data_IF_856581777209
#
_entry.id   IF_856581777209
#
_cell.length_a   1.000
_cell.length_b   1.000
_cell.length_c   1.000
_cell.angle_alpha   90.00
_cell.angle_beta   90.00
_cell.angle_gamma   90.00
#
_symmetry.space_group_name_H-M   'P 1'
#
loop_
_entity.id
_entity.type
_entity.pdbx_description
1 polymer ?
#
# COMPACT_ATOMS: atom_id res chain seq x y z
N UNK A 1 9.91 -2.74 0.73
CA UNK A 1 8.71 -1.89 0.63
C UNK A 1 7.51 -2.21 -0.40
N UNK A 2 8.12 -2.07 -1.46
CA UNK A 2 7.57 -2.24 -3.03
C UNK A 2 6.26 -3.47 -2.86
N UNK A 3 6.81 -4.78 -2.51
CA UNK A 3 5.77 -5.75 -2.36
C UNK A 3 5.10 -5.30 -1.18
N UNK A 4 5.16 -4.48 -0.37
CA UNK A 4 3.94 -4.71 0.93
C UNK A 4 2.99 -3.63 -0.17
N UNK A 5 3.63 -2.62 -0.94
CA UNK A 5 2.44 -1.61 -1.41
C UNK A 5 1.61 -2.69 -2.35
N UNK A 6 2.37 -3.18 -3.40
CA UNK A 6 1.46 -4.23 -4.18
C UNK A 6 0.80 -5.28 -3.85
N UNK A 7 0.79 -5.91 -2.45
CA UNK A 7 -0.12 -6.77 -1.72
C UNK A 7 -1.03 -5.53 -1.32
N UNK A 8 -1.04 -4.54 -0.91
CA UNK A 8 -2.05 -3.90 -0.22
C UNK A 8 -2.95 -3.11 -1.84
N UNK A 9 -2.54 -2.72 -2.34
CA UNK A 9 -2.94 -2.27 -3.59
C UNK A 9 -3.86 -3.35 -4.14
N UNK A 10 -3.89 -4.50 -4.67
CA UNK A 10 -4.21 -5.32 -4.91
C UNK A 10 -5.53 -5.99 -4.02
N UNK A 11 -4.99 -6.19 -2.84
CA UNK A 11 -6.38 -6.14 -2.05
C UNK A 11 -6.88 -4.80 -1.64
N UNK A 12 -6.74 -4.00 -2.03
CA UNK A 12 -7.63 -2.81 -2.12
C UNK A 12 -8.74 -2.24 -3.72
N UNK A 13 -8.33 -3.13 -4.53
CA UNK A 13 -8.18 -3.20 -5.75
C UNK A 13 -9.58 -2.45 -6.55
N UNK A 14 -10.92 -2.87 -5.24
CA UNK A 14 -11.93 -2.65 -5.39
C UNK A 14 -12.88 -1.56 -4.51
N UNK A 15 -11.79 -0.73 -3.39
CA UNK A 15 -11.89 0.31 -2.87
C UNK A 15 -10.69 1.71 -3.10
N UNK A 16 -11.43 2.45 -4.33
CA UNK A 16 -10.61 3.21 -5.02
C UNK A 16 -10.13 4.28 -3.62
N UNK A 17 -10.86 4.73 -3.18
CA UNK A 17 -10.97 5.18 -1.62
C UNK A 17 -9.33 5.24 -1.20
N UNK A 18 -9.30 3.67 -0.83
CA UNK A 18 -7.93 3.07 0.24
C UNK A 18 -6.91 2.62 -0.96
N UNK A 19 -6.99 2.72 -2.06
CA UNK A 19 -6.37 1.93 -3.14
C UNK A 19 -5.84 3.86 -3.74
N UNK A 20 -7.11 4.29 -4.61
CA UNK A 20 -6.21 5.06 -4.75
C UNK A 20 -4.89 6.25 -4.16
N UNK A 21 -4.74 6.88 -3.09
CA UNK A 21 -3.88 7.06 -2.43
C UNK A 21 -2.41 6.06 -2.69
N UNK A 22 -3.01 4.82 -2.58
CA UNK A 22 -1.56 3.71 -2.66
C UNK A 22 -0.97 3.57 -4.04
N UNK A 23 -1.51 3.99 -4.93
CA UNK A 23 -1.32 4.18 -6.15
C UNK A 23 -0.59 5.38 -6.26
N UNK A 24 -1.22 6.37 -6.30
CA UNK A 24 -0.30 7.61 -5.84
C UNK A 24 1.16 7.27 -5.19
N UNK A 25 1.31 6.57 -4.28
CA UNK A 25 2.13 6.48 -3.01
C UNK A 25 3.26 5.30 -4.63
N UNK A 26 2.69 4.40 -5.10
CA UNK A 26 3.64 3.43 -5.79
C UNK A 26 4.45 4.48 -7.65
N UNK A 27 3.69 4.84 -7.60
CA UNK A 27 3.50 6.13 -9.11
C UNK A 27 4.97 7.54 -8.65
N UNK A 28 4.74 7.69 -7.47
CA UNK A 28 6.10 8.73 -6.85
C UNK A 28 7.18 7.55 -6.75
N UNK A 29 7.02 7.00 -5.78
CA UNK A 29 8.27 5.63 -5.71
C UNK A 29 8.56 5.39 -6.95
N UNK A 30 8.29 4.76 -8.01
CA UNK A 30 8.74 4.68 -8.97
C UNK A 30 9.28 5.33 -9.97
N UNK A 31 9.02 6.69 -9.77
CA UNK A 31 9.34 8.19 -9.95
C UNK A 31 11.10 8.27 -9.36
N UNK A 32 10.91 7.71 -8.11
CA UNK A 32 12.55 8.29 -7.40
C UNK A 32 13.54 6.95 -7.85
N UNK A 33 12.72 5.62 -7.92
CA UNK A 33 13.73 5.02 -8.63
C UNK A 33 14.96 4.58 -9.57
N UNK A 34 13.76 5.83 -10.59
CA UNK A 34 13.72 5.79 -11.93
C UNK A 34 14.85 7.26 -11.88
N UNK A 35 15.27 7.89 -10.54
CA UNK A 35 16.12 9.02 -10.31
C UNK A 35 17.26 8.63 -9.62
N UNK A 36 17.17 7.77 -9.01
CA UNK A 36 18.33 7.27 -8.00
C UNK A 36 18.98 6.20 -8.52
N UNK A 37 18.29 5.12 -9.63
CA UNK A 37 19.29 4.31 -10.43
C UNK A 37 19.40 4.58 -11.29
N UNK A 38 20.79 4.37 -12.27
CA UNK A 38 21.27 4.12 -13.57
C UNK A 38 20.56 2.76 -14.44
N UNK A 39 20.45 3.41 -15.45
CA UNK A 39 20.19 2.21 -16.55
C UNK A 39 21.45 1.14 -16.23
N UNK A 40 22.62 1.24 -16.00
CA UNK A 40 23.61 0.31 -15.33
C UNK A 40 23.69 -0.49 -14.20
N UNK A 41 22.84 -0.33 -13.42
CA UNK A 41 22.55 -0.29 -11.98
C UNK A 41 20.75 -0.91 -11.71
N UNK A 42 20.21 -1.04 -12.39
CA UNK A 42 18.88 -1.46 -12.18
C UNK A 42 18.46 -1.86 -14.24
N UNK A 43 18.21 -3.16 -13.73
CA UNK A 43 17.53 -3.86 -15.15
C UNK A 43 16.42 -3.55 -15.56
N UNK A 44 15.96 -3.43 -16.80
CA UNK A 44 14.68 -3.05 -17.33
C UNK A 44 13.60 -3.54 -16.76
N UNK A 45 13.97 -5.28 -16.40
CA UNK A 45 12.71 -6.05 -15.89
C UNK A 45 12.92 -5.93 -14.36
N UNK A 46 13.84 -6.25 -13.23
CA UNK A 46 14.04 -5.47 -12.25
C UNK A 46 13.52 -4.44 -11.97
N UNK A 47 13.54 -3.41 -12.71
CA UNK A 47 12.98 -2.22 -12.44
C UNK A 47 11.47 -2.16 -12.91
N UNK A 48 10.95 -2.79 -13.73
CA UNK A 48 9.53 -2.79 -14.00
C UNK A 48 8.45 -3.72 -13.05
N UNK A 49 9.18 -4.90 -12.69
CA UNK A 49 8.72 -5.59 -11.50
C UNK A 49 8.52 -5.18 -10.34
N UNK A 50 9.35 -4.20 -10.27
CA UNK A 50 9.73 -4.29 -8.60
C UNK A 50 8.48 -3.22 -7.96
N UNK A 51 8.05 -2.74 -8.58
CA UNK A 51 6.45 -1.59 -8.25
C UNK A 51 5.36 -2.23 -8.91
N UNK A 52 5.15 -2.93 -10.52
CA UNK A 52 4.12 -3.27 -11.37
C UNK A 52 3.85 -4.69 -11.53
N UNK A 53 5.07 -5.49 -10.86
CA UNK A 53 4.78 -6.88 -11.40
C UNK A 53 3.37 -7.24 -10.44
N UNK A 54 3.94 -9.01 -10.36
CA UNK A 54 2.69 -9.39 -9.93
C UNK A 54 2.59 -9.68 -8.54
N UNK A 55 1.34 -9.33 -7.63
CA UNK A 55 1.23 -9.38 -6.27
C UNK A 55 1.40 -10.84 -5.80
N UNK A 56 2.08 -10.86 -4.56
CA UNK A 56 1.83 -12.33 -4.09
C UNK A 56 0.82 -13.17 -3.67
N UNK A 57 0.07 -12.00 -3.18
CA UNK A 57 -1.89 -12.53 -2.58
C UNK A 57 -2.73 -12.72 -3.79
N UNK A 58 -2.96 -13.73 -3.74
CA UNK A 58 -4.03 -14.65 -5.02
C UNK A 58 -5.36 -13.77 -4.89
N UNK A 59 -5.90 -13.10 -3.71
CA UNK A 59 -7.48 -12.70 -3.98
C UNK A 59 -7.22 -11.35 -3.08
N UNK A 60 -8.15 -10.62 -3.98
CA UNK A 60 -8.65 -8.95 -3.60
C UNK A 60 -9.42 -9.25 -2.11
N UNK A 61 -9.54 -8.06 -1.64
CA UNK A 61 -10.22 -8.21 -0.29
C UNK A 61 -11.82 -8.67 -0.23
N UNK A 62 -12.29 -9.04 0.69
CA UNK A 62 -14.19 -9.13 1.15
C UNK A 62 -14.37 -7.78 0.71
N UNK A 63 -15.61 -7.75 0.31
CA UNK A 63 -16.41 -6.09 0.35
C UNK A 63 -16.37 -5.93 1.84
N UNK A 64 -16.87 -6.50 2.91
CA UNK A 64 -16.99 -6.59 4.04
C UNK A 64 -15.75 -7.59 4.83
N UNK A 65 -14.41 -6.93 5.20
CA UNK A 65 -13.23 -7.30 6.07
C UNK A 65 -14.02 -7.46 7.29
N UNK A 66 -13.16 -8.88 7.67
CA UNK A 66 -12.81 -9.16 8.86
C UNK A 66 -12.12 -7.81 9.49
N UNK A 67 -11.99 -7.63 11.12
CA UNK A 67 -11.02 -6.82 12.30
C UNK A 67 -10.14 -7.13 11.55
N UNK A 68 -9.45 -8.76 12.08
CA UNK A 68 -8.20 -9.06 11.91
C UNK A 68 -7.94 -8.65 10.39
N UNK A 69 -8.45 -8.83 9.34
CA UNK A 69 -7.91 -8.37 8.19
C UNK A 69 -7.66 -6.93 7.79
N UNK A 70 -8.53 -6.41 8.68
CA UNK A 70 -8.42 -4.67 8.21
C UNK A 70 -7.39 -4.38 9.28
N UNK A 71 -6.93 -5.13 10.75
CA UNK A 71 -5.90 -4.96 11.41
C UNK A 71 -4.81 -5.13 10.69
N UNK A 72 -4.84 -5.98 10.04
CA UNK A 72 -3.08 -6.41 9.08
C UNK A 72 -3.19 -5.31 8.40
N UNK A 73 -4.42 -4.81 7.58
CA UNK A 73 -3.51 -3.82 6.54
C UNK A 73 -3.06 -2.82 6.97
N UNK A 74 -3.66 -2.45 8.51
CA UNK A 74 -3.30 -0.86 8.92
C UNK A 74 -1.65 -1.16 9.62
N UNK A 75 -1.49 -2.65 10.00
CA UNK A 75 -0.26 -2.94 10.45
C UNK A 75 0.48 -2.59 9.09
N UNK A 76 0.18 -3.34 7.72
CA UNK A 76 1.10 -3.09 6.48
C UNK A 76 1.35 -1.72 6.31
N UNK A 77 0.05 -0.86 6.13
CA UNK A 77 0.82 0.32 5.84
C UNK A 77 1.81 1.15 7.10
N UNK A 78 1.44 0.84 8.00
CA UNK A 78 2.86 1.20 9.34
C UNK A 78 3.98 1.08 9.06
N UNK A 79 3.78 -0.01 8.43
CA UNK A 79 5.16 -0.63 8.06
C UNK A 79 6.05 -0.15 7.21
N UNK A 80 4.99 0.30 6.45
CA UNK A 80 5.27 1.00 4.99
C UNK A 80 5.92 2.97 5.57
N UNK A 81 5.21 3.20 6.15
CA UNK A 81 5.85 4.57 6.99
C UNK A 81 7.04 4.53 7.32
N UNK A 82 7.09 3.40 8.34
CA UNK A 82 8.65 3.33 9.31
C UNK A 82 9.67 3.06 8.20
N UNK A 83 9.13 2.03 6.84
CA UNK A 83 10.18 1.90 5.69
C UNK A 83 10.67 3.02 5.15
N UNK A 84 9.71 4.22 5.02
CA UNK A 84 9.65 5.34 4.32
C UNK A 84 10.91 6.08 5.32
N UNK A 85 10.41 6.57 6.04
CA UNK A 85 10.86 7.45 7.17
C UNK A 85 12.36 7.03 7.77
N UNK A 86 12.57 5.54 7.65
CA UNK A 86 14.08 5.17 7.80
C UNK A 86 15.17 5.24 6.74
N UNK A 87 14.33 5.62 5.57
CA UNK A 87 15.38 5.25 4.38
C UNK A 87 15.68 6.79 3.64
N UNK A 88 14.53 7.68 3.94
CA UNK A 88 14.76 8.79 3.29
C UNK A 88 14.86 9.77 4.65
N UNK A 89 15.14 11.07 4.32
CA UNK A 89 15.56 11.97 5.21
C UNK A 89 14.19 12.87 5.28
N UNK A 90 13.82 13.67 6.52
CA UNK A 90 12.63 14.69 6.38
C UNK A 90 12.61 15.33 5.48
N UNK A 91 11.49 15.74 4.21
CA UNK A 91 11.83 16.59 3.18
C UNK A 91 10.14 16.28 2.62
N UNK A 92 10.01 17.32 2.25
CA UNK A 92 8.49 17.96 1.31
C UNK A 92 8.15 16.74 0.70
N UNK A 93 9.05 16.17 -0.02
CA UNK A 93 8.05 15.03 -0.63
C UNK A 93 8.10 13.56 -0.41
N UNK A 94 8.60 13.12 1.38
CA UNK A 94 8.31 12.19 1.74
C UNK A 94 7.21 12.51 2.48
N UNK A 95 6.89 13.56 3.09
CA UNK A 95 5.58 14.29 3.85
C UNK A 95 4.40 14.23 3.07
N UNK A 96 4.46 14.62 1.66
CA UNK A 96 3.35 14.33 0.32
C UNK A 96 3.47 12.42 0.84
N UNK A 97 4.19 11.12 0.33
CA UNK A 97 4.19 10.33 0.58
C UNK A 97 3.56 9.70 1.68
N UNK A 98 3.49 9.83 2.90
CA UNK A 98 3.13 9.48 4.87
C UNK A 98 1.88 10.44 4.58
N UNK A 99 1.43 11.18 4.40
CA UNK A 99 0.10 12.21 3.81
C UNK A 99 -1.18 11.11 2.95
N UNK A 100 -0.56 10.45 2.31
CA UNK A 100 -1.17 9.77 1.15
C UNK A 100 -1.34 8.34 2.01
N UNK A 101 -0.38 7.71 2.64
CA UNK A 101 -0.76 6.53 3.21
C UNK A 101 -1.58 6.86 4.63
N UNK A 102 -1.25 7.88 5.19
CA UNK A 102 -2.56 8.52 6.00
C UNK A 102 -3.79 8.35 6.17
N UNK A 103 -3.82 8.76 4.89
CA UNK A 103 -5.37 9.34 3.91
C UNK A 103 -6.05 7.57 3.70
N UNK A 104 -4.64 6.89 2.83
CA UNK A 104 -5.53 4.82 2.78
C UNK A 104 -5.56 4.60 4.20
N UNK A 105 -4.67 4.75 5.18
CA UNK A 105 -5.19 4.30 6.85
C UNK A 105 -6.75 4.92 7.15
N UNK A 106 -6.76 5.99 7.11
CA UNK A 106 -7.99 7.09 7.58
C UNK A 106 -9.60 5.87 6.27
N UNK A 107 -9.40 5.83 5.26
CA UNK A 107 -10.16 4.73 4.53
C UNK A 107 -10.39 3.31 4.89
N UNK A 108 -9.54 3.20 5.27
CA UNK A 108 -9.28 1.65 5.69
C UNK A 108 -10.05 1.39 7.36
N UNK A 109 -9.68 2.33 8.09
CA UNK A 109 -10.35 2.74 9.54
C UNK A 109 -12.32 2.87 9.55
N UNK A 110 -12.42 3.65 8.00
CA UNK A 110 -13.98 3.73 7.97
C UNK A 110 -14.64 2.75 7.23
N UNK A 111 -13.97 2.09 6.79
CA UNK A 111 -14.40 0.62 5.95
C UNK A 111 -15.30 -0.15 7.13
N UNK A 112 -17.04 0.05 6.86
CA UNK A 112 -17.73 -1.05 7.58
C UNK A 112 -16.72 -2.32 7.83
N UNK A 113 -17.14 -2.95 8.91
CA UNK A 113 -16.82 -4.26 9.10
C UNK A 113 -18.01 -5.67 8.55
N UNK A 114 -17.60 -6.35 8.09
CA UNK A 114 -18.89 -7.45 8.24
C UNK A 114 -19.61 -7.92 9.22
N UNK A 115 -21.28 -8.02 9.67
CA UNK A 115 -21.70 -7.95 10.46
C UNK A 115 -21.33 -8.91 11.17
N UNK A 116 -21.07 -9.51 12.56
CA UNK A 116 -21.00 -10.45 12.95
C UNK A 116 -22.39 -11.21 13.29
N UNK A 117 -22.38 -12.55 12.38
CA UNK A 117 -23.91 -13.32 12.50
C UNK A 117 -23.94 -13.07 13.71
N UNK A 118 -25.52 -12.50 14.62
CA UNK A 118 -26.18 -12.67 15.26
C UNK A 118 -26.24 -14.49 15.98
N UNK A 119 -25.73 -15.00 16.51
CA UNK A 119 -25.74 -16.18 17.19
C UNK A 119 -27.13 -16.15 17.67
N UNK A 120 -28.38 -16.22 16.71
CA UNK A 120 -29.34 -16.95 17.42
C UNK A 120 -29.11 -18.09 18.46
N UNK A 121 -29.81 -17.32 19.64
CA UNK A 121 -30.18 -18.25 20.71
C UNK A 121 -31.73 -17.79 21.10
#
# INVERSE_FOLDING_TARGET
MARLLKDAIHRLEWRASASGPLNTVRDDLDEWVAREYGYDELDEQTYSDLYFGSSMVSEPAPRQPTPEFKGKLLVDLAQMESLLTRHYPPSAPLRALTNRLGSAKKAIEKWPLAATPRRGV
#
